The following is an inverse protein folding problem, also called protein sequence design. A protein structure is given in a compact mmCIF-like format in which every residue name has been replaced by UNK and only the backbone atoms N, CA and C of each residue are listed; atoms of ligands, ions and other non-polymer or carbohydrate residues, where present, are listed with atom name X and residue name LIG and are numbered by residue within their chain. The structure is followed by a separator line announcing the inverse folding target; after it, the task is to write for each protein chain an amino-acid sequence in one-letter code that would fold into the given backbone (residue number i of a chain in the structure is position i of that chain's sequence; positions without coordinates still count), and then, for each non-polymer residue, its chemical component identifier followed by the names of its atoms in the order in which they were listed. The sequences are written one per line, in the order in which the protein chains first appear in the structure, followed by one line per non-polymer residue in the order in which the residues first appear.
data_IF_289621190184
#
_entry.id   IF_289621190184
#
_cell.length_a   1.000
_cell.length_b   1.000
_cell.length_c   1.000
_cell.angle_alpha   90.00
_cell.angle_beta   90.00
_cell.angle_gamma   90.00
#
_symmetry.space_group_name_H-M   'P 1'
#
loop_
_entity.id
_entity.type
_entity.pdbx_description
1 polymer ?
#
# COMPACT_ATOMS: atom_id res chain seq x y z
N UNK A 1 11.32 6.76 -10.09
CA UNK A 1 10.67 6.24 -11.19
C UNK A 1 10.94 5.03 -11.42
N UNK A 2 10.18 3.63 -10.84
CA UNK A 2 9.80 2.16 -11.44
C UNK A 2 9.47 2.57 -12.88
N UNK A 3 10.57 2.00 -13.98
CA UNK A 3 10.12 2.09 -14.76
C UNK A 3 9.50 0.45 -14.80
N UNK A 4 7.66 0.63 -15.27
CA UNK A 4 6.84 -0.84 -15.19
C UNK A 4 7.89 -1.81 -16.25
N UNK A 5 7.33 -2.77 -16.12
CA UNK A 5 7.95 -3.94 -16.76
C UNK A 5 7.61 -3.56 -18.31
N UNK A 6 8.57 -3.84 -18.94
CA UNK A 6 8.34 -3.79 -20.24
C UNK A 6 7.23 -4.39 -21.45
N UNK A 7 6.98 -6.07 -20.42
CA UNK A 7 6.10 -6.73 -20.57
C UNK A 7 4.66 -6.03 -20.18
N UNK A 8 4.93 -5.74 -19.47
CA UNK A 8 3.49 -4.69 -19.03
C UNK A 8 2.86 -4.08 -19.77
N UNK A 9 3.83 -3.29 -20.41
CA UNK A 9 3.85 -2.02 -21.09
C UNK A 9 3.44 -2.19 -22.56
N UNK A 10 4.09 -3.57 -23.10
CA UNK A 10 3.67 -4.30 -24.64
C UNK A 10 2.21 -4.44 -24.05
N UNK A 11 1.92 -5.85 -23.13
CA UNK A 11 0.54 -5.80 -23.18
C UNK A 11 -0.54 -4.77 -22.93
N UNK A 12 -0.13 -3.62 -22.06
CA UNK A 12 -1.41 -2.13 -22.08
C UNK A 12 -1.44 -1.97 -23.58
N UNK A 13 -0.87 -1.65 -24.53
CA UNK A 13 -0.31 -1.28 -25.77
C UNK A 13 -1.42 -1.47 -26.59
N UNK A 14 -1.66 -3.26 -26.29
CA UNK A 14 -1.90 -4.48 -26.97
C UNK A 14 -3.87 -4.08 -27.27
N UNK A 15 -3.96 -3.94 -25.78
CA UNK A 15 -5.40 -4.31 -24.93
C UNK A 15 -5.58 -3.13 -23.80
N UNK A 16 -5.85 -1.79 -24.85
CA UNK A 16 -6.21 -0.82 -23.39
C UNK A 16 -6.98 -0.52 -22.47
N UNK A 17 -8.27 -1.59 -22.75
CA UNK A 17 -10.05 -1.26 -22.79
C UNK A 17 -10.00 -2.98 -21.68
N UNK A 18 -9.19 -3.14 -20.75
CA UNK A 18 -9.28 -4.39 -19.76
C UNK A 18 -9.60 -4.02 -18.60
N UNK A 19 -11.51 -4.28 -18.28
CA UNK A 19 -11.82 -4.26 -17.54
C UNK A 19 -10.93 -4.26 -15.84
N UNK A 20 -10.83 -3.01 -14.77
CA UNK A 20 -9.93 -3.17 -13.88
C UNK A 20 -10.60 -4.23 -12.64
N UNK A 21 -9.85 -4.23 -11.95
CA UNK A 21 -10.25 -5.71 -10.54
C UNK A 21 -10.05 -4.65 -9.51
N UNK A 22 -10.85 -4.88 -8.73
CA UNK A 22 -11.52 -4.06 -7.56
C UNK A 22 -11.56 -5.02 -6.36
N UNK A 23 -11.30 -4.58 -5.12
CA UNK A 23 -11.23 -5.54 -3.91
C UNK A 23 -10.44 -6.92 -4.17
N UNK A 24 -9.68 -7.75 -4.86
CA UNK A 24 -9.40 -9.21 -4.51
C UNK A 24 -8.00 -9.13 -4.50
N UNK A 25 -7.15 -7.91 -4.15
CA UNK A 25 -6.02 -7.80 -3.40
C UNK A 25 -5.98 -6.99 -2.19
N UNK A 26 -4.63 -7.01 -1.07
CA UNK A 26 -5.40 -6.55 -0.55
C UNK A 26 -3.33 -6.28 0.60
N UNK A 27 -2.90 -4.94 1.12
CA UNK A 27 -1.81 -4.82 1.56
C UNK A 27 -2.00 -4.57 2.88
N UNK A 28 -1.63 -5.58 3.76
CA UNK A 28 -1.83 -4.85 5.06
C UNK A 28 -0.87 -3.82 5.91
N UNK A 29 -0.94 -3.51 7.46
CA UNK A 29 0.15 -2.56 7.96
C UNK A 29 1.41 -3.24 8.21
N UNK A 30 1.64 -4.90 7.94
CA UNK A 30 3.41 -5.41 7.75
C UNK A 30 3.52 -5.33 6.48
N UNK A 31 2.92 -5.12 5.33
CA UNK A 31 3.58 -5.32 4.07
C UNK A 31 3.37 -6.47 3.52
N UNK A 32 2.52 -7.30 3.93
CA UNK A 32 1.90 -8.34 3.80
C UNK A 32 0.76 -8.09 1.97
N UNK A 33 1.02 -8.71 1.52
CA UNK A 33 -0.10 -9.42 0.48
C UNK A 33 -0.75 -10.28 0.44
N UNK A 34 -2.51 -9.80 0.26
CA UNK A 34 -3.37 -11.04 0.57
C UNK A 34 -4.52 -11.09 -0.59
N UNK A 35 -4.90 -12.14 -0.71
CA UNK A 35 -5.67 -12.40 -1.83
C UNK A 35 -7.05 -12.58 -1.17
N UNK A 36 -8.10 -12.26 -1.96
CA UNK A 36 -9.36 -11.80 -1.39
C UNK A 36 -10.85 -12.60 -2.52
N UNK A 37 -11.04 -13.81 -1.96
CA UNK A 37 -12.41 -14.35 -2.87
C UNK A 37 -13.50 -13.58 -2.64
N UNK A 38 -14.67 -13.84 -3.57
CA UNK A 38 -15.81 -13.29 -3.38
C UNK A 38 -16.66 -13.34 -2.01
N UNK A 39 -16.40 -14.28 -1.70
CA UNK A 39 -16.48 -14.64 -0.42
C UNK A 39 -15.62 -14.18 1.38
N UNK A 40 -14.75 -14.13 0.63
CA UNK A 40 -14.24 -13.13 1.67
C UNK A 40 -14.06 -11.73 1.24
N UNK A 41 -14.71 -11.59 0.67
CA UNK A 41 -15.38 -9.53 0.36
C UNK A 41 -16.78 -9.62 1.00
N UNK A 42 -17.20 -10.85 0.26
CA UNK A 42 -19.17 -10.59 1.29
C UNK A 42 -18.50 -10.65 3.00
N UNK A 43 -17.52 -11.34 3.73
CA UNK A 43 -17.49 -11.03 4.73
C UNK A 43 -17.02 -10.05 5.66
N UNK A 44 -16.60 -9.01 4.51
CA UNK A 44 -16.62 -7.28 5.37
C UNK A 44 -15.20 -7.13 4.20
N UNK A 45 -14.81 -5.72 4.72
CA UNK A 45 -13.76 -5.11 4.63
C UNK A 45 -12.59 -5.43 4.98
N UNK A 46 -11.51 -5.07 3.90
CA UNK A 46 -10.34 -6.17 4.02
C UNK A 46 -9.44 -6.00 5.84
N UNK A 47 -9.50 -4.80 6.68
CA UNK A 47 -9.25 -4.97 7.80
C UNK A 47 -9.90 -5.88 8.85
N UNK A 48 -11.27 -6.43 8.19
CA UNK A 48 -12.05 -7.62 9.07
C UNK A 48 -12.04 -8.62 8.31
N UNK A 49 -11.55 -8.83 7.18
CA UNK A 49 -11.76 -9.88 6.30
C UNK A 49 -10.21 -9.62 5.65
N UNK A 50 -9.41 -10.46 5.85
CA UNK A 50 -7.98 -9.88 4.78
C UNK A 50 -7.90 -11.21 3.81
N UNK A 51 -8.36 -12.74 3.67
CA UNK A 51 -8.40 -13.55 3.11
C UNK A 51 -6.79 -13.90 2.97
N UNK A 52 -6.39 -14.76 2.09
CA UNK A 52 -5.65 -15.39 2.16
C UNK A 52 -4.22 -14.91 1.76
N UNK A 53 -3.08 -15.34 2.63
CA UNK A 53 -1.83 -14.17 2.63
C UNK A 53 -1.11 -14.86 1.36
N UNK A 54 -0.75 -14.04 0.84
CA UNK A 54 0.21 -14.33 -0.54
C UNK A 54 1.70 -14.47 -0.23
N UNK A 55 1.85 -16.14 -0.71
CA UNK A 55 3.57 -16.88 -0.18
C UNK A 55 4.35 -16.99 -1.51
N UNK A 56 3.90 -16.43 -2.30
CA UNK A 56 4.43 -16.66 -3.90
C UNK A 56 5.42 -15.87 -4.09
N UNK A 57 6.53 -15.48 -3.56
CA UNK A 57 7.83 -14.62 -3.88
C UNK A 57 7.54 -13.96 -5.35
N UNK A 58 7.98 -14.81 -6.32
CA UNK A 58 7.83 -13.93 -7.62
C UNK A 58 6.74 -13.38 -8.32
N UNK A 59 5.70 -13.87 -7.90
CA UNK A 59 4.21 -13.08 -7.49
C UNK A 59 4.32 -11.89 -6.91
N UNK A 60 5.05 -12.01 -5.67
CA UNK A 60 5.33 -10.49 -4.69
C UNK A 60 6.23 -9.61 -5.43
N UNK A 61 6.93 -10.11 -5.93
CA UNK A 61 8.18 -9.29 -6.60
C UNK A 61 7.85 -8.39 -7.80
N UNK A 62 6.93 -9.62 -8.41
CA UNK A 62 6.15 -8.95 -9.80
C UNK A 62 5.02 -7.52 -9.52
N UNK A 63 4.34 -8.04 -8.35
CA UNK A 63 3.55 -6.89 -7.46
C UNK A 63 3.88 -5.86 -7.29
N UNK A 64 5.53 -5.55 -6.33
CA UNK A 64 5.69 -4.71 -5.92
C UNK A 64 6.72 -4.14 -6.83
N UNK A 65 7.09 -4.54 -8.44
CA UNK A 65 8.11 -3.82 -9.40
C UNK A 65 7.04 -2.91 -10.21
N UNK A 66 5.54 -3.22 -10.30
CA UNK A 66 4.71 -2.65 -10.86
C UNK A 66 3.26 -2.30 -9.67
N UNK A 67 3.67 -1.85 -8.66
CA UNK A 67 2.70 -1.15 -7.81
C UNK A 67 2.77 0.39 -7.91
N UNK A 68 1.77 1.38 -8.05
CA UNK A 68 1.62 2.63 -8.57
C UNK A 68 0.20 3.24 -8.11
N UNK A 69 -0.33 4.28 -8.29
CA UNK A 69 -1.50 4.79 -7.95
C UNK A 69 -1.81 5.80 -9.58
N UNK A 70 -3.10 5.57 -9.33
CA UNK A 70 -3.75 7.04 -10.42
C UNK A 70 -4.08 8.33 -10.07
N UNK A 71 -4.35 8.98 -10.55
CA UNK A 71 -4.51 10.19 -10.39
C UNK A 71 -5.51 10.68 -9.72
N UNK A 72 -6.34 9.73 -8.91
CA UNK A 72 -7.02 9.82 -7.72
C UNK A 72 -6.93 9.72 -6.27
N UNK A 73 -5.49 8.53 -5.98
CA UNK A 73 -4.84 8.14 -5.53
C UNK A 73 -5.00 6.52 -4.88
N UNK A 74 -5.68 6.19 -5.73
CA UNK A 74 -6.40 4.40 -6.02
C UNK A 74 -4.72 4.14 -6.07
N UNK A 75 -4.45 2.71 -5.19
CA UNK A 75 -3.27 1.92 -5.62
C UNK A 75 -3.16 1.06 -6.12
N UNK A 76 -2.81 0.52 -6.79
CA UNK A 76 -3.19 -0.77 -7.97
C UNK A 76 -1.94 -1.41 -8.32
N UNK A 77 -2.34 -2.69 -8.41
CA UNK A 77 -0.93 -3.40 -9.09
C UNK A 77 -0.98 -3.53 -10.60
N UNK A 78 -0.41 -3.28 -11.84
CA UNK A 78 -0.76 -3.65 -13.14
C UNK A 78 0.13 -4.62 -13.61
N UNK A 79 -1.16 -5.71 -13.71
CA UNK A 79 -0.90 -7.01 -14.35
C UNK A 79 -1.53 -7.12 -16.05
N UNK A 80 -0.18 -6.62 -16.71
CA UNK A 80 -0.50 -6.95 -18.40
C UNK A 80 -1.46 -5.90 -18.33
N UNK A 81 -2.23 -5.40 -19.16
CA UNK A 81 -3.33 -4.75 -19.46
C UNK A 81 -4.67 -4.24 -18.25
N UNK A 82 -4.35 -5.07 -17.34
CA UNK A 82 -5.40 -5.52 -16.46
C UNK A 82 -4.54 -3.90 -15.31
N UNK A 83 -5.05 -3.73 -14.46
CA UNK A 83 -5.15 -2.74 -13.14
C UNK A 83 -6.26 -3.35 -12.08
N UNK A 84 -5.34 -4.10 -11.13
CA UNK A 84 -5.79 -4.54 -9.88
C UNK A 84 -5.51 -3.61 -8.51
N UNK A 85 -6.82 -3.00 -8.25
CA UNK A 85 -6.88 -1.94 -7.57
C UNK A 85 -6.44 -2.95 -6.11
N UNK A 86 -5.66 -2.13 -5.03
CA UNK A 86 -5.44 -2.59 -3.33
C UNK A 86 -6.11 -2.10 -2.54
N UNK A 87 -6.88 -2.66 -1.58
CA UNK A 87 -7.21 -2.65 -0.45
C UNK A 87 -6.36 -2.24 0.59
N UNK A 88 -6.20 -1.30 1.07
CA UNK A 88 -4.91 -0.77 2.32
C UNK A 88 -5.58 -0.94 3.58
N UNK A 89 -4.92 -1.36 4.55
CA UNK A 89 -5.25 -1.43 6.00
C UNK A 89 -5.00 -0.30 6.82
N UNK A 90 -3.61 0.54 6.69
CA UNK A 90 -3.44 1.14 7.10
C UNK A 90 -2.71 2.71 6.14
N UNK A 91 -1.68 2.09 5.04
CA UNK A 91 -1.13 3.31 4.45
C UNK A 91 -0.53 2.93 3.07
N UNK A 92 -0.51 3.01 1.57
CA UNK A 92 0.18 2.89 0.72
C UNK A 92 1.34 2.35 0.86
N UNK A 93 2.14 2.62 1.64
CA UNK A 93 3.95 2.23 2.22
C UNK A 93 3.44 1.63 3.46
N UNK A 94 4.45 0.84 3.53
CA UNK A 94 5.13 0.48 5.08
C UNK A 94 6.73 0.53 4.77
N UNK A 95 6.98 1.12 5.94
CA UNK A 95 8.33 1.74 5.86
C UNK A 95 9.03 0.44 7.08
N UNK A 96 10.39 0.34 6.53
CA UNK A 96 11.24 -1.24 7.58
C UNK A 96 12.49 0.03 6.89
N UNK A 97 12.56 0.36 8.61
CA UNK A 97 13.45 0.90 9.70
C UNK A 97 14.78 0.34 10.11
N UNK A 98 16.15 0.51 9.30
CA UNK A 98 17.26 -0.35 9.70
C UNK A 98 17.83 0.09 10.68
N UNK A 99 18.73 -0.26 11.39
CA UNK A 99 19.80 0.37 12.45
C UNK A 99 20.47 1.73 12.35
N UNK A 100 20.77 1.99 11.43
CA UNK A 100 21.55 2.74 10.82
C UNK A 100 20.22 4.37 10.35
N UNK A 101 19.23 3.86 10.79
CA UNK A 101 18.14 5.06 10.65
C UNK A 101 17.74 5.12 9.17
N UNK A 102 18.07 4.01 7.97
CA UNK A 102 18.00 3.77 6.90
C UNK A 102 16.84 3.76 6.57
N UNK A 103 15.78 4.33 5.72
CA UNK A 103 14.83 3.53 5.41
C UNK A 103 13.96 3.24 3.87
N UNK A 104 13.39 1.90 3.70
CA UNK A 104 12.78 1.26 2.58
C UNK A 104 11.67 0.77 2.89
N UNK A 105 10.95 1.00 1.65
CA UNK A 105 9.64 0.68 1.59
C UNK A 105 9.58 -0.99 1.52
N UNK A 106 8.45 -1.82 1.79
CA UNK A 106 7.85 -2.80 1.56
C UNK A 106 8.19 -3.30 -0.17
N UNK A 107 8.61 -2.71 -0.43
CA UNK A 107 9.33 -3.28 -2.04
C UNK A 107 10.38 -2.76 -2.08
N UNK A 108 11.57 -2.35 -1.10
CA UNK A 108 12.74 -2.69 -1.31
C UNK A 108 13.31 -1.22 -1.90
N UNK A 109 12.50 -0.02 -2.02
CA UNK A 109 12.75 0.74 -2.59
C UNK A 109 13.60 1.83 -1.20
N UNK A 110 14.40 2.02 -1.21
CA UNK A 110 15.22 3.19 -0.21
C UNK A 110 14.68 4.91 -0.53
N UNK A 111 14.53 5.05 0.73
CA UNK A 111 13.55 6.89 0.73
C UNK A 111 14.27 7.39 2.08
N UNK A 112 14.36 8.68 1.46
CA UNK A 112 14.63 9.95 2.83
C UNK A 112 13.34 10.10 3.33
N UNK A 113 12.81 10.45 4.35
CA UNK A 113 11.87 10.89 5.12
C UNK A 113 12.11 12.48 5.33
N UNK A 114 11.00 13.05 4.26
CA UNK A 114 10.56 14.58 4.56
C UNK A 114 10.08 14.89 6.17
N UNK A 115 9.06 14.08 6.72
CA UNK A 115 8.48 14.30 7.95
C UNK A 115 8.10 13.03 8.85
N UNK A 116 7.59 13.33 9.72
CA UNK A 116 7.27 12.15 10.77
C UNK A 116 6.14 12.73 11.50
N UNK A 117 5.33 11.54 11.63
CA UNK A 117 3.56 11.47 11.92
C UNK A 117 3.67 10.76 13.61
N UNK A 118 2.76 10.84 14.16
CA UNK A 118 1.79 10.22 15.02
C UNK A 118 1.01 10.01 14.94
N UNK A 119 -0.03 9.20 15.19
CA UNK A 119 -1.38 9.18 15.26
C UNK A 119 -2.11 8.75 16.78
N UNK A 120 -2.87 8.80 17.15
CA UNK A 120 -3.37 8.81 18.25
C UNK A 120 -3.11 6.99 19.04
N UNK A 121 -3.21 6.32 18.01
CA UNK A 121 -3.34 4.89 18.86
C UNK A 121 -1.81 4.72 18.91
N UNK A 122 -0.63 5.71 18.44
CA UNK A 122 1.22 5.38 18.63
C UNK A 122 1.73 5.07 17.55
N UNK A 123 1.02 4.87 16.24
CA UNK A 123 1.52 4.48 15.02
C UNK A 123 2.35 5.62 14.83
N UNK A 124 3.64 5.54 14.03
CA UNK A 124 4.39 5.90 13.57
C UNK A 124 4.39 6.23 11.96
N UNK A 125 4.20 6.98 11.15
CA UNK A 125 4.27 7.30 9.56
C UNK A 125 5.60 7.98 9.58
N UNK A 126 5.91 8.10 7.95
CA UNK A 126 6.99 8.77 7.78
C UNK A 126 6.30 9.06 6.07
N UNK A 127 6.44 10.39 5.81
CA UNK A 127 6.47 11.18 4.69
C UNK A 127 7.54 11.04 3.87
N UNK A 128 7.49 10.56 2.76
CA UNK A 128 9.00 10.22 1.57
C UNK A 128 8.46 11.31 0.02
N UNK A 129 9.19 11.10 -1.03
CA UNK A 129 8.71 11.42 -2.23
C UNK A 129 7.45 10.25 -2.88
N UNK A 130 7.48 9.43 -2.29
CA UNK A 130 7.01 8.23 -2.73
C UNK A 130 5.58 8.14 -2.31
N UNK A 131 5.57 9.22 -1.11
CA UNK A 131 4.37 9.11 -0.40
C UNK A 131 4.19 9.23 1.20
N UNK A 132 2.83 8.73 1.52
CA UNK A 132 2.90 8.29 2.87
C UNK A 132 2.67 6.73 3.23
N UNK A 133 4.00 6.48 4.45
CA UNK A 133 3.84 5.00 4.72
C UNK A 133 4.11 4.76 6.11
N UNK A 134 3.44 3.79 6.65
CA UNK A 134 3.49 3.71 8.70
C UNK A 134 4.82 2.72 8.18
N UNK A 135 5.74 3.04 9.39
CA UNK A 135 6.65 2.47 10.26
C UNK A 135 6.18 0.91 10.52
N UNK A 136 6.66 0.20 9.90
CA UNK A 136 6.36 -1.25 10.31
C UNK A 136 6.95 -1.70 12.02
N UNK A 137 5.81 -2.36 12.40
CA UNK A 137 5.67 -2.72 13.93
C UNK A 137 6.77 -3.25 14.63
N UNK A 138 8.01 -4.00 13.69
CA UNK A 138 8.84 -4.71 14.57
C UNK A 138 10.05 -3.64 14.57
N UNK A 139 10.37 -2.38 13.68
CA UNK A 139 11.09 -1.39 13.40
C UNK A 139 10.96 -0.14 14.30
N UNK A 140 9.59 -0.41 15.00
CA UNK A 140 8.95 0.79 16.34
C UNK A 140 10.00 1.37 17.19
N UNK A 141 11.52 0.49 17.87
CA UNK A 141 12.09 0.68 18.29
C UNK A 141 13.14 1.66 17.92
N UNK A 142 14.05 0.90 17.18
CA UNK A 142 14.75 1.67 16.04
C UNK A 142 13.70 3.48 15.72
N UNK A 143 13.23 3.08 15.23
CA UNK A 143 12.21 4.27 15.20
C UNK A 143 12.47 5.38 16.09
N UNK A 144 11.87 4.91 17.39
CA UNK A 144 12.05 5.99 18.70
C UNK A 144 13.28 6.05 18.84
N UNK A 145 14.16 5.46 19.13
CA UNK A 145 16.04 5.94 18.92
C UNK A 145 16.41 7.02 17.86
N UNK A 146 15.73 7.26 16.64
CA UNK A 146 15.80 8.82 15.68
C UNK A 146 15.18 9.36 16.21
N UNK A 147 13.52 9.38 16.86
CA UNK A 147 13.15 10.25 17.22
C UNK A 147 14.23 11.30 18.85
N UNK A 148 14.31 10.21 19.51
CA UNK A 148 15.25 10.51 20.56
C UNK A 148 16.56 10.93 20.15
N UNK A 149 17.10 10.88 19.23
CA UNK A 149 18.14 11.28 18.47
C UNK A 149 17.92 12.74 17.98
N UNK A 150 16.75 13.10 17.87
CA UNK A 150 16.70 14.44 17.03
C UNK A 150 16.64 14.27 15.64
N UNK A 151 16.36 13.17 15.26
CA UNK A 151 16.53 12.41 13.43
C UNK A 151 15.15 13.19 13.15
N UNK A 152 13.87 12.65 13.64
CA UNK A 152 12.54 12.96 13.57
C UNK A 152 12.21 13.58 14.69
N UNK A 153 11.31 14.55 14.23
CA UNK A 153 10.27 15.45 14.96
C UNK A 153 8.86 15.12 14.54
N UNK A 154 8.17 13.96 15.48
CA UNK A 154 6.97 13.80 15.21
C UNK A 154 5.61 14.39 15.79
N UNK A 155 4.76 15.12 14.26
CA UNK A 155 3.77 15.64 14.58
C UNK A 155 2.55 14.68 14.54
N UNK A 156 1.79 15.35 16.03
CA UNK A 156 0.63 14.27 15.92
C UNK A 156 -0.19 15.07 15.02
N UNK A 157 -1.35 13.51 14.55
CA UNK A 157 -2.00 13.69 13.72
C UNK A 157 -3.74 12.75 13.83
N UNK A 158 -4.63 12.84 13.50
CA UNK A 158 -5.43 11.77 13.55
C UNK A 158 -5.64 10.86 12.00
N UNK A 159 -5.00 9.59 12.85
CA UNK A 159 -4.87 8.35 11.53
C UNK A 159 -6.54 8.62 10.26
N UNK A 160 -7.36 9.00 10.18
CA UNK A 160 -8.70 9.11 9.93
C UNK A 160 -8.21 10.50 8.50
N UNK A 161 -7.42 11.82 8.81
CA UNK A 161 -7.19 12.45 8.34
C UNK A 161 -6.11 12.30 7.27
N UNK A 162 -5.42 11.16 7.24
CA UNK A 162 -4.00 10.59 6.61
C UNK A 162 -4.33 10.63 4.88
N UNK A 163 -5.28 9.88 4.84
CA UNK A 163 -5.89 9.79 3.39
C UNK A 163 -6.29 10.91 2.59
N UNK A 164 -7.12 11.81 3.40
CA UNK A 164 -7.69 13.26 2.39
C UNK A 164 -6.03 13.83 2.65
N UNK A 165 -5.48 14.06 3.70
CA UNK A 165 -4.09 15.00 3.45
C UNK A 165 -2.85 14.27 2.61
N UNK A 166 -2.62 13.34 2.21
CA UNK A 166 -1.52 12.59 1.41
C UNK A 166 -2.10 11.98 0.46
N UNK A 167 -3.54 12.14 0.00
CA UNK A 167 -4.26 12.34 -1.38
C UNK A 167 -4.44 10.30 -1.83
N UNK A 168 -4.70 9.90 -0.71
CA UNK A 168 -4.81 7.91 -1.19
C UNK A 168 -6.14 7.39 -0.66
N UNK A 169 -6.23 6.60 -1.75
CA UNK A 169 -8.08 5.70 -1.17
C UNK A 169 -7.84 4.64 -0.26
N UNK A 170 -7.95 4.33 0.93
CA UNK A 170 -8.19 3.00 1.66
C UNK A 170 -8.55 1.71 0.81
N UNK A 171 -10.18 2.03 0.51
CA UNK A 171 -10.57 1.01 -0.11
C UNK A 171 -11.63 1.70 -1.55
N UNK A 172 -10.47 0.83 -2.71
CA UNK A 172 -11.14 1.35 -4.37
C UNK A 172 -12.64 0.53 -4.40
N UNK A 173 -12.26 -0.51 -3.80
CA UNK A 173 -13.94 -1.68 -3.99
C UNK A 173 -15.11 -0.79 -3.17
N UNK A 174 -14.83 0.00 -2.36
CA UNK A 174 -16.07 0.40 -1.40
C UNK A 174 -16.64 1.86 -2.55
N UNK A 175 -15.91 2.22 -3.62
CA UNK A 175 -16.32 3.93 -4.55
C UNK A 175 -17.00 2.84 -6.09
N UNK A 176 -16.77 1.32 -6.08
CA UNK A 176 -17.44 0.87 -7.14
C UNK A 176 -18.57 0.82 -6.98
N UNK A 177 -19.62 0.49 -8.20
CA UNK A 177 -21.18 0.38 -8.13
C UNK A 177 -21.30 -1.51 -7.36
N UNK A 178 -22.53 -1.83 -6.32
CA UNK A 178 -22.53 -3.04 -5.97
C UNK A 178 -22.28 -4.06 -6.90
N UNK A 179 -21.44 -5.29 -6.65
CA UNK A 179 -21.52 -5.94 -7.82
C UNK A 179 -23.04 -6.77 -8.02
N UNK A 180 -23.69 -7.13 -9.05
CA UNK A 180 -24.82 -8.16 -9.05
C UNK A 180 -24.28 -9.74 -8.94
N UNK A 181 -24.88 -10.08 -8.28
CA UNK A 181 -23.83 -11.38 -8.43
C UNK A 181 -24.44 -12.05 -10.05
N UNK A 182 -23.78 -12.84 -10.70
CA UNK A 182 -23.91 -13.82 -11.52
C UNK A 182 -25.08 -14.48 -11.00
N UNK A 183 -25.89 -14.44 -12.30
CA UNK A 183 -27.00 -15.21 -11.98
C UNK A 183 -26.84 -16.82 -12.65
#
# INVERSE_FOLDING_TARGET
MSAMDDIVKQALAKWPNVPHCYGWLGLDARGNWYMRDDRTQAMGPFPVAKGSLLKHDKLIDFIQRNYEHDERGQWFFQNGPQRVYVELEAAPWIWRVAEDFSVRSHSGLGVEPSACLLDEEGKLYLVAPLGLGLVHTQDVGVAAEAVEAGRWAPENVRAAELPARFGHVMSPAAGQPVKQPAR
#
